data_IF_547091871513
#
_entry.id   IF_547091871513
#
_cell.length_a   1.000
_cell.length_b   1.000
_cell.length_c   1.000
_cell.angle_alpha   90.00
_cell.angle_beta   90.00
_cell.angle_gamma   90.00
#
_symmetry.space_group_name_H-M   'P 1'
#
loop_
_entity.id
_entity.type
_entity.pdbx_description
1 polymer ?
#
# COMPACT_ATOMS: atom_id res chain seq x y z
N UNK A 1 -32.24 -42.53 -21.07
CA UNK A 1 -31.07 -42.43 -20.09
C UNK A 1 -30.15 -42.18 -20.78
N UNK A 2 -29.74 -41.12 -20.54
CA UNK A 2 -28.71 -39.87 -20.98
C UNK A 2 -26.87 -41.02 -20.99
N UNK A 3 -26.30 -41.37 -22.20
CA UNK A 3 -25.07 -42.12 -21.81
C UNK A 3 -24.40 -41.53 -21.03
N UNK A 4 -23.66 -42.24 -20.82
CA UNK A 4 -22.05 -42.01 -19.61
C UNK A 4 -21.47 -40.83 -19.91
N UNK A 5 -21.22 -40.57 -21.24
CA UNK A 5 -20.42 -39.98 -22.44
C UNK A 5 -21.38 -38.38 -22.65
N UNK A 6 -22.63 -38.32 -22.48
CA UNK A 6 -23.44 -37.13 -22.41
C UNK A 6 -23.05 -36.22 -20.89
N UNK A 7 -23.00 -37.36 -19.99
CA UNK A 7 -23.01 -36.73 -18.63
C UNK A 7 -21.52 -36.20 -18.42
N UNK A 8 -20.44 -37.02 -18.87
CA UNK A 8 -18.95 -36.46 -18.90
C UNK A 8 -18.95 -35.54 -19.62
N UNK A 9 -19.20 -35.23 -20.44
CA UNK A 9 -19.38 -33.33 -21.62
C UNK A 9 -19.98 -32.33 -20.94
N UNK A 10 -20.92 -32.94 -20.43
CA UNK A 10 -22.15 -31.68 -19.91
C UNK A 10 -20.74 -30.91 -18.24
N UNK A 11 -20.29 -32.27 -17.74
CA UNK A 11 -19.14 -31.94 -16.27
C UNK A 11 -18.37 -31.22 -16.35
N UNK A 12 -17.92 -31.87 -18.51
CA UNK A 12 -16.16 -31.09 -18.84
C UNK A 12 -16.66 -29.85 -19.47
N UNK A 13 -17.89 -29.28 -19.74
CA UNK A 13 -18.42 -28.28 -20.09
C UNK A 13 -18.75 -27.09 -19.27
N UNK A 14 -18.93 -27.72 -18.02
CA UNK A 14 -19.33 -26.95 -16.70
C UNK A 14 -17.80 -27.01 -15.95
N UNK A 15 -16.79 -27.58 -15.70
CA UNK A 15 -15.54 -27.54 -15.58
C UNK A 15 -14.45 -25.91 -16.65
N UNK A 16 -15.63 -26.31 -17.73
CA UNK A 16 -14.75 -25.37 -18.78
C UNK A 16 -15.50 -23.82 -18.62
N UNK A 17 -16.42 -24.11 -17.75
CA UNK A 17 -17.65 -22.77 -17.73
C UNK A 17 -17.22 -22.09 -16.33
N UNK A 18 -16.78 -23.28 -15.00
CA UNK A 18 -16.44 -23.12 -13.89
C UNK A 18 -14.82 -22.60 -13.68
N UNK A 19 -14.20 -22.76 -15.13
CA UNK A 19 -13.24 -21.97 -14.81
C UNK A 19 -13.74 -20.60 -15.96
N UNK A 20 -14.06 -20.05 -14.92
CA UNK A 20 -14.46 -18.52 -14.99
C UNK A 20 -12.94 -17.68 -15.69
N UNK A 21 -13.37 -17.10 -16.55
CA UNK A 21 -12.01 -16.04 -17.16
C UNK A 21 -11.45 -15.80 -16.22
N UNK A 22 -9.99 -16.76 -14.95
CA UNK A 22 -9.47 -15.50 -15.09
C UNK A 22 -8.60 -14.77 -15.89
N UNK A 23 -8.80 -13.39 -15.70
CA UNK A 23 -8.24 -12.10 -16.76
C UNK A 23 -6.92 -12.51 -16.05
N UNK A 24 -5.47 -13.27 -16.57
CA UNK A 24 -4.64 -12.78 -16.27
C UNK A 24 -4.26 -11.45 -15.92
N UNK A 25 -4.11 -11.11 -14.78
CA UNK A 25 -4.30 -9.57 -14.20
C UNK A 25 -2.16 -9.72 -14.40
N UNK A 26 -1.57 -8.95 -15.12
CA UNK A 26 -0.35 -8.50 -15.05
C UNK A 26 -0.43 -7.14 -15.44
N UNK A 27 0.32 -6.22 -15.84
CA UNK A 27 1.05 -5.40 -15.65
C UNK A 27 0.38 -4.36 -17.06
N UNK A 28 0.15 -5.09 -17.82
CA UNK A 28 -0.48 -5.17 -19.10
C UNK A 28 0.44 -3.91 -20.38
N UNK A 29 2.12 -5.03 -19.66
CA UNK A 29 2.83 -4.74 -20.61
C UNK A 29 3.47 -5.65 -21.25
N UNK A 30 4.12 -5.23 -22.34
CA UNK A 30 5.28 -5.87 -23.29
C UNK A 30 6.05 -5.99 -22.54
N UNK A 31 7.10 -6.65 -22.74
CA UNK A 31 8.10 -6.88 -22.51
C UNK A 31 9.51 -5.31 -22.86
N UNK A 32 9.04 -5.14 -23.77
CA UNK A 32 9.49 -3.69 -24.31
C UNK A 32 8.80 -2.72 -23.70
N UNK A 33 7.63 -2.61 -23.17
CA UNK A 33 6.94 -1.77 -22.23
C UNK A 33 7.67 -1.53 -20.91
N UNK A 34 7.93 -3.04 -20.63
CA UNK A 34 8.49 -3.44 -19.11
C UNK A 34 9.90 -2.69 -19.08
N UNK A 35 10.77 -2.98 -19.68
CA UNK A 35 12.40 -2.44 -20.44
C UNK A 35 12.41 -1.14 -20.26
N UNK A 36 11.53 -0.32 -21.11
CA UNK A 36 11.35 1.28 -21.11
C UNK A 36 11.23 1.76 -19.61
N UNK A 37 9.88 0.84 -19.14
CA UNK A 37 9.73 1.45 -17.66
C UNK A 37 11.16 1.29 -16.76
N UNK A 38 11.92 0.01 -16.96
CA UNK A 38 12.96 0.02 -15.88
C UNK A 38 13.79 1.00 -16.24
N UNK A 39 14.08 1.39 -17.65
CA UNK A 39 15.29 2.20 -17.89
C UNK A 39 14.86 3.40 -17.68
N UNK A 40 13.45 4.43 -17.62
CA UNK A 40 13.17 5.41 -17.42
C UNK A 40 13.94 5.17 -15.83
N UNK A 41 13.12 4.79 -14.81
CA UNK A 41 13.63 4.41 -13.79
C UNK A 41 14.31 4.94 -12.73
N UNK A 42 15.53 3.81 -13.90
CA UNK A 42 17.00 3.74 -13.47
C UNK A 42 18.30 5.29 -14.06
N UNK A 43 17.58 5.56 -14.99
CA UNK A 43 17.82 7.30 -15.75
C UNK A 43 17.46 8.19 -15.07
N UNK A 44 16.50 8.73 -14.25
CA UNK A 44 15.60 9.85 -13.70
C UNK A 44 16.79 10.96 -13.72
N UNK A 45 17.85 10.64 -12.94
CA UNK A 45 18.24 11.72 -12.92
C UNK A 45 18.64 12.33 -14.33
N UNK A 46 18.67 11.98 -15.79
CA UNK A 46 18.94 12.29 -17.02
C UNK A 46 17.86 13.60 -16.94
N UNK A 47 16.63 13.06 -16.79
CA UNK A 47 15.64 13.98 -16.96
C UNK A 47 15.12 14.82 -15.66
N UNK A 48 15.41 14.81 -14.57
CA UNK A 48 15.46 15.17 -12.79
C UNK A 48 15.63 17.09 -13.60
N UNK A 49 14.65 18.09 -13.10
CA UNK A 49 14.99 19.50 -12.51
C UNK A 49 15.69 19.93 -11.58
N UNK A 50 15.44 19.55 -10.66
CA UNK A 50 16.27 19.14 -9.52
C UNK A 50 16.32 18.49 -8.85
N UNK A 51 17.52 18.24 -8.06
CA UNK A 51 17.58 17.03 -7.15
C UNK A 51 17.43 17.33 -6.09
N UNK A 52 17.05 16.73 -4.85
CA UNK A 52 16.53 16.91 -3.28
C UNK A 52 17.30 15.72 -3.00
N UNK A 53 19.02 15.90 -1.77
CA UNK A 53 19.30 14.67 -1.12
C UNK A 53 18.73 15.29 0.37
N UNK A 54 18.05 13.71 0.73
CA UNK A 54 17.65 13.98 2.10
C UNK A 54 17.78 12.67 3.39
N UNK A 55 17.89 12.77 4.09
CA UNK A 55 17.70 11.52 5.33
C UNK A 55 18.86 10.32 4.54
N UNK A 56 19.96 10.17 3.86
CA UNK A 56 20.42 9.56 3.29
C UNK A 56 19.64 9.21 1.46
N UNK A 57 18.79 9.33 1.40
CA UNK A 57 17.97 9.35 -0.08
C UNK A 57 18.51 10.37 -1.06
N UNK A 58 18.44 10.21 -2.75
CA UNK A 58 18.40 10.99 -3.20
C UNK A 58 16.77 11.61 -4.16
N UNK A 59 15.88 12.44 -4.41
CA UNK A 59 14.76 12.18 -4.81
C UNK A 59 15.07 13.20 -5.72
N UNK A 60 14.36 12.83 -7.50
CA UNK A 60 14.78 13.88 -8.28
C UNK A 60 13.14 14.03 -8.73
N UNK A 61 13.14 15.38 -8.72
CA UNK A 61 11.94 16.41 -9.02
C UNK A 61 11.83 16.34 -10.72
N UNK A 62 10.95 15.48 -11.05
CA UNK A 62 10.45 15.09 -12.56
C UNK A 62 9.20 16.15 -13.10
N UNK A 63 9.10 16.25 -14.23
CA UNK A 63 7.86 16.78 -14.80
C UNK A 63 6.61 16.79 -14.64
N UNK A 64 5.94 16.89 -13.85
CA UNK A 64 4.57 16.24 -13.36
C UNK A 64 4.05 15.07 -14.69
N UNK A 65 3.64 15.81 -15.80
CA UNK A 65 3.40 15.45 -17.38
C UNK A 65 4.44 14.69 -17.77
N UNK A 66 5.72 14.19 -16.96
CA UNK A 66 7.10 13.44 -18.14
C UNK A 66 7.61 12.06 -16.94
N UNK A 67 6.86 12.18 -16.15
CA UNK A 67 6.96 11.28 -14.76
C UNK A 67 6.66 9.85 -15.45
N UNK A 68 7.34 8.72 -15.50
CA UNK A 68 7.83 7.56 -15.77
C UNK A 68 5.80 6.85 -15.77
N UNK A 69 5.19 6.76 -15.12
CA UNK A 69 3.91 6.32 -14.64
C UNK A 69 3.09 6.80 -16.16
N UNK A 70 2.63 7.93 -16.70
CA UNK A 70 2.10 8.46 -17.76
C UNK A 70 2.28 7.56 -19.31
N UNK A 71 4.18 6.76 -19.06
CA UNK A 71 4.21 5.95 -20.12
C UNK A 71 3.61 4.62 -20.54
N UNK A 72 3.32 4.60 -19.52
CA UNK A 72 2.27 2.95 -18.99
C UNK A 72 0.70 3.16 -20.53
N UNK A 73 0.73 2.13 -21.13
CA UNK A 73 -0.46 1.63 -21.89
C UNK A 73 -1.70 2.35 -21.26
N UNK A 74 -2.23 2.00 -20.17
CA UNK A 74 -3.82 2.64 -19.44
C UNK A 74 -3.57 3.89 -19.66
N UNK A 75 -2.93 4.60 -19.56
CA UNK A 75 -2.28 6.21 -19.44
C UNK A 75 -2.35 6.83 -21.14
N UNK A 76 -2.32 6.03 -21.65
CA UNK A 76 -2.42 6.30 -23.51
C UNK A 76 -3.38 7.26 -23.84
N UNK A 77 -4.61 7.32 -23.39
CA UNK A 77 -5.78 7.59 -23.67
C UNK A 77 -6.18 8.79 -22.66
N UNK A 78 -4.93 9.45 -21.91
CA UNK A 78 -5.18 10.58 -20.97
C UNK A 78 -5.27 11.74 -21.62
N UNK A 79 -6.27 12.70 -21.71
CA UNK A 79 -6.05 13.82 -22.05
C UNK A 79 -4.99 14.49 -21.17
N UNK A 80 -4.62 16.16 -21.91
CA UNK A 80 -3.88 17.24 -21.55
C UNK A 80 -5.37 17.84 -19.90
N UNK A 81 -6.33 17.35 -20.46
CA UNK A 81 -6.66 18.51 -19.54
C UNK A 81 -7.11 17.31 -18.16
N UNK A 82 -7.12 16.34 -18.17
CA UNK A 82 -7.05 14.90 -17.34
C UNK A 82 -6.16 15.41 -16.17
N UNK A 83 -4.83 15.15 -17.04
CA UNK A 83 -3.48 15.28 -16.62
C UNK A 83 -3.32 16.93 -15.83
N UNK A 84 -3.76 17.81 -16.30
CA UNK A 84 -4.15 18.93 -15.22
C UNK A 84 -4.90 18.94 -14.15
N UNK A 85 -5.59 17.98 -14.51
CA UNK A 85 -6.80 18.45 -13.24
C UNK A 85 -5.77 17.47 -11.86
N UNK A 86 -5.24 16.12 -12.59
CA UNK A 86 -4.65 15.95 -11.61
C UNK A 86 -3.21 16.26 -10.49
N UNK A 87 -3.02 16.98 -11.53
CA UNK A 87 -1.58 17.85 -11.23
C UNK A 87 -2.45 19.16 -10.18
N UNK A 88 -3.51 19.62 -10.61
CA UNK A 88 -3.94 20.53 -9.63
C UNK A 88 -4.59 19.88 -8.29
N UNK A 89 -5.51 18.86 -8.73
CA UNK A 89 -5.42 17.95 -6.83
C UNK A 89 -3.96 17.87 -6.09
N UNK A 90 -2.87 17.44 -6.48
CA UNK A 90 -1.56 17.91 -5.92
C UNK A 90 -1.65 18.45 -5.57
N UNK A 91 -1.66 20.10 -6.22
CA UNK A 91 -0.88 21.27 -5.54
C UNK A 91 -1.86 21.76 -3.89
N UNK A 92 -2.61 20.77 -4.06
CA UNK A 92 -3.45 21.44 -2.23
C UNK A 92 -2.36 21.95 -1.00
N UNK A 93 -2.81 23.04 -0.58
CA UNK A 93 -1.95 24.42 0.25
C UNK A 93 -1.36 23.83 1.15
N UNK A 94 -0.25 25.01 1.56
CA UNK A 94 0.55 24.09 2.36
C UNK A 94 0.10 25.40 3.57
N UNK A 95 -0.69 25.63 3.88
CA UNK A 95 -1.31 26.32 4.87
C UNK A 95 -1.88 24.80 5.91
N UNK A 96 -2.03 23.65 5.18
CA UNK A 96 -2.84 22.74 6.33
C UNK A 96 -1.82 21.95 6.52
N UNK A 97 -0.44 21.71 5.66
CA UNK A 97 0.42 20.47 6.26
C UNK A 97 0.57 20.54 7.76
N UNK A 98 0.76 19.84 8.55
CA UNK A 98 1.56 19.84 9.91
C UNK A 98 3.05 19.99 9.39
N UNK A 99 3.31 21.20 10.25
CA UNK A 99 4.99 21.02 10.81
C UNK A 99 5.77 19.99 10.95
N UNK A 100 6.96 19.11 9.23
CA UNK A 100 7.52 18.10 9.74
C UNK A 100 6.67 16.84 8.72
N UNK A 101 5.72 17.44 7.77
CA UNK A 101 5.31 16.38 6.84
C UNK A 101 5.83 16.13 5.57
N UNK A 102 6.28 15.56 4.78
CA UNK A 102 7.09 15.42 3.90
C UNK A 102 8.62 15.69 3.30
N UNK A 103 9.13 15.91 2.10
CA UNK A 103 10.43 17.03 1.98
C UNK A 103 10.56 17.56 2.42
N UNK A 104 12.16 17.82 3.32
CA UNK A 104 12.62 19.50 3.43
C UNK A 104 12.83 20.18 2.50
N UNK A 105 12.91 21.31 2.72
CA UNK A 105 12.54 22.89 1.73
C UNK A 105 11.50 22.60 0.97
N UNK A 106 10.25 22.64 1.22
CA UNK A 106 9.05 22.46 0.60
C UNK A 106 8.84 21.19 -0.61
N UNK A 107 9.39 20.12 -0.78
CA UNK A 107 10.06 19.43 -1.65
C UNK A 107 10.05 20.02 -3.29
N UNK A 108 9.74 19.69 -3.94
CA UNK A 108 9.85 19.65 -5.66
C UNK A 108 9.06 21.16 -6.14
N UNK A 109 10.10 21.71 -6.87
CA UNK A 109 9.36 23.18 -7.26
C UNK A 109 8.04 23.06 -7.84
N UNK A 110 7.03 23.78 -8.54
CA UNK A 110 5.95 23.96 -8.90
C UNK A 110 6.23 23.25 -10.38
N UNK A 111 5.05 22.37 -10.68
CA UNK A 111 5.01 22.06 -12.09
C UNK A 111 5.98 20.76 -11.80
N UNK A 112 6.56 19.69 -10.60
CA UNK A 112 7.29 18.97 -10.69
C UNK A 112 6.78 18.11 -9.29
N UNK A 113 7.46 16.92 -9.59
CA UNK A 113 7.15 16.05 -8.65
C UNK A 113 8.20 15.01 -8.27
N UNK A 114 8.59 14.65 -6.85
CA UNK A 114 9.80 13.91 -6.21
C UNK A 114 9.92 12.46 -6.79
N UNK A 115 10.56 11.53 -7.57
CA UNK A 115 10.64 10.03 -7.52
C UNK A 115 11.88 10.22 -6.89
N UNK A 116 12.01 8.88 -5.98
CA UNK A 116 12.92 8.50 -5.40
C UNK A 116 14.06 8.04 -6.17
N UNK A 117 15.35 8.15 -6.48
CA UNK A 117 16.19 7.31 -7.12
C UNK A 117 16.20 6.00 -6.56
N UNK A 118 16.71 5.25 -7.81
CA UNK A 118 17.14 3.57 -7.42
C UNK A 118 18.02 3.37 -8.55
N UNK A 119 19.06 2.14 -7.22
CA UNK A 119 20.16 1.98 -8.36
C UNK A 119 19.32 0.31 -9.42
N UNK A 120 18.71 -0.07 -9.09
CA UNK A 120 17.90 -1.00 -9.35
C UNK A 120 16.79 -1.26 -9.37
N UNK A 121 15.99 -1.77 -10.62
CA UNK A 121 14.55 -2.04 -10.37
C UNK A 121 13.90 -3.38 -10.10
N UNK A 122 13.95 -3.59 -8.89
CA UNK A 122 13.15 -5.29 -8.60
C UNK A 122 12.07 -5.60 -8.61
N UNK A 123 10.93 -5.88 -9.94
CA UNK A 123 9.61 -6.05 -10.21
C UNK A 123 10.03 -7.82 -9.77
N UNK A 124 9.93 -8.02 -9.03
CA UNK A 124 9.69 -9.72 -8.87
C UNK A 124 8.58 -9.90 -9.61
N UNK A 125 8.76 -10.63 -10.58
CA UNK A 125 7.45 -11.92 -11.20
C UNK A 125 8.13 -13.47 -10.82
N UNK A 126 6.76 -13.93 -10.00
CA UNK A 126 7.04 -14.94 -9.15
C UNK A 126 7.38 -15.09 -7.98
N UNK A 127 6.34 -15.03 -6.89
CA UNK A 127 6.51 -16.17 -5.41
C UNK A 127 5.95 -16.75 -5.64
N UNK A 128 7.00 -17.99 -5.34
CA UNK A 128 6.06 -19.29 -4.45
C UNK A 128 6.31 -18.63 -2.76
N UNK A 129 5.12 -18.77 -2.14
CA UNK A 129 4.64 -18.17 -1.05
C UNK A 129 5.86 -18.42 -0.16
N UNK A 130 6.76 -17.56 0.31
CA UNK A 130 8.24 -17.27 1.41
C UNK A 130 7.36 -18.09 2.66
N UNK A 131 7.67 -18.63 2.81
CA UNK A 131 8.04 -19.63 4.08
C UNK A 131 8.69 -18.51 4.85
N UNK A 132 8.14 -17.67 6.27
CA UNK A 132 8.79 -16.59 7.26
C UNK A 132 8.07 -15.22 7.54
N UNK A 133 6.78 -15.35 6.50
CA UNK A 133 5.78 -13.91 6.87
C UNK A 133 5.00 -14.32 8.13
N UNK A 134 5.18 -13.68 9.17
CA UNK A 134 4.22 -13.46 10.52
C UNK A 134 3.11 -12.42 10.58
N UNK A 135 2.08 -12.67 11.49
CA UNK A 135 1.21 -11.13 11.21
C UNK A 135 0.10 -11.04 12.54
N UNK A 136 0.06 -10.12 12.66
CA UNK A 136 -0.60 -9.76 14.23
C UNK A 136 -1.84 -8.59 13.80
N UNK A 137 -3.50 -9.24 13.48
CA UNK A 137 -3.74 -8.03 12.44
C UNK A 137 -5.13 -8.38 12.56
N UNK A 138 -6.01 -7.61 12.67
CA UNK A 138 -7.37 -7.55 12.56
C UNK A 138 -7.78 -7.72 11.27
N UNK A 139 -8.82 -8.49 10.71
CA UNK A 139 -9.04 -8.92 9.17
C UNK A 139 -10.72 -9.17 9.22
N UNK A 140 -11.14 -8.67 8.00
CA UNK A 140 -12.82 -8.90 7.51
C UNK A 140 -12.77 -10.26 7.38
N UNK A 141 -14.13 -10.75 7.81
CA UNK A 141 -13.72 -12.36 6.96
C UNK A 141 -14.13 -12.25 5.56
N UNK A 142 -14.07 -13.27 5.34
CA UNK A 142 -13.67 -13.80 3.57
C UNK A 142 -15.29 -13.43 2.99
N UNK A 143 -15.63 -12.60 2.20
CA UNK A 143 -17.50 -12.03 1.83
C UNK A 143 -17.22 -11.90 0.47
N UNK A 144 -17.30 -12.63 -0.51
CA UNK A 144 -17.38 -12.46 -2.26
C UNK A 144 -18.42 -11.22 -2.68
N UNK A 145 -18.94 -11.03 -2.01
CA UNK A 145 -20.59 -10.39 -2.14
C UNK A 145 -20.42 -8.84 -1.77
N UNK A 146 -19.22 -8.95 -0.58
CA UNK A 146 -18.80 -7.58 -0.12
C UNK A 146 -17.96 -6.71 -1.35
N UNK A 147 -18.52 -5.15 -1.43
CA UNK A 147 -18.21 -3.86 -2.12
C UNK A 147 -17.19 -3.00 -1.55
N UNK A 148 -16.16 -3.31 -1.37
CA UNK A 148 -15.48 -2.32 -0.77
C UNK A 148 -14.57 -1.15 -1.61
N UNK A 149 -14.96 0.24 -1.51
CA UNK A 149 -14.43 1.15 -2.57
C UNK A 149 -13.43 2.31 -2.11
N UNK A 150 -13.10 1.45 -0.20
CA UNK A 150 -12.12 2.28 0.52
C UNK A 150 -11.92 1.82 1.61
N UNK A 151 -10.61 1.87 2.02
CA UNK A 151 -9.85 2.02 3.50
C UNK A 151 -9.71 2.91 4.15
N UNK A 152 -8.98 2.99 5.60
CA UNK A 152 -8.59 3.73 6.27
C UNK A 152 -7.91 3.13 7.50
N UNK A 153 -6.63 3.90 8.27
CA UNK A 153 -6.47 3.92 9.96
C UNK A 153 -5.66 4.89 9.94
N UNK A 154 -5.47 5.21 11.09
CA UNK A 154 -4.25 6.01 11.53
C UNK A 154 -3.26 4.88 12.01
N UNK A 155 -2.13 4.94 11.86
CA UNK A 155 -1.03 4.31 12.41
C UNK A 155 -0.39 4.67 13.03
N UNK A 156 0.31 3.98 14.47
CA UNK A 156 0.83 5.10 15.43
C UNK A 156 2.46 4.52 14.49
N UNK A 157 3.07 5.77 14.74
CA UNK A 157 4.67 5.90 14.47
C UNK A 157 6.03 5.13 14.84
N UNK A 158 5.93 3.83 14.98
CA UNK A 158 7.54 3.49 15.66
C UNK A 158 8.37 2.75 14.48
N UNK A 159 9.69 2.88 15.15
CA UNK A 159 10.68 2.65 14.71
C UNK A 159 11.39 1.38 15.56
N UNK A 160 10.81 -0.24 15.44
CA UNK A 160 11.68 -1.03 15.82
C UNK A 160 13.27 -1.30 16.04
N UNK A 161 13.44 -1.63 16.72
CA UNK A 161 14.97 -1.85 16.61
C UNK A 161 15.27 -3.38 16.04
N UNK A 162 16.75 -3.73 15.57
CA UNK A 162 17.00 -5.06 15.00
C UNK A 162 16.36 -5.96 13.71
N UNK A 163 16.41 -4.46 12.95
CA UNK A 163 15.69 -5.45 11.45
C UNK A 163 16.76 -5.09 10.55
N UNK A 164 17.13 -6.63 10.19
CA UNK A 164 18.55 -6.49 9.68
C UNK A 164 18.73 -7.04 8.33
N UNK A 165 18.96 -7.27 7.14
CA UNK A 165 19.50 -7.66 6.21
C UNK A 165 18.56 -7.86 5.53
N UNK A 166 17.66 -8.94 5.00
CA UNK A 166 16.10 -9.31 4.30
C UNK A 166 14.63 -8.81 4.86
N UNK A 167 15.05 -9.17 6.24
CA UNK A 167 13.74 -8.95 7.15
C UNK A 167 13.21 -7.35 7.01
N UNK A 168 11.59 -7.33 7.31
CA UNK A 168 10.70 -6.53 7.21
C UNK A 168 10.20 -6.31 8.67
N UNK A 169 9.44 -5.47 9.11
CA UNK A 169 8.86 -5.11 9.82
C UNK A 169 7.67 -3.88 9.53
N UNK A 170 6.66 -4.20 9.12
CA UNK A 170 5.60 -3.12 8.33
C UNK A 170 4.19 -3.34 9.79
N UNK A 171 3.59 -2.07 9.30
CA UNK A 171 2.22 -1.65 10.11
C UNK A 171 1.63 -1.49 8.71
N UNK A 172 0.75 -1.96 8.78
CA UNK A 172 -0.08 -1.33 7.24
C UNK A 172 -1.29 -2.03 7.42
N UNK A 173 -2.28 -1.60 6.63
CA UNK A 173 -3.62 -1.97 5.83
C UNK A 173 -3.64 -2.65 4.25
N UNK A 174 -4.20 -3.40 4.21
CA UNK A 174 -4.37 -4.17 2.92
C UNK A 174 -5.65 -4.15 2.03
N UNK A 175 -6.25 -3.78 0.77
CA UNK A 175 -7.83 -3.72 0.45
C UNK A 175 -6.99 -5.16 -0.86
N UNK A 176 -7.87 -5.94 -0.25
CA UNK A 176 -7.56 -7.20 -1.52
C UNK A 176 -9.19 -8.01 -1.99
N UNK A 177 -8.76 -8.26 -3.34
CA UNK A 177 -9.76 -8.82 -4.03
C UNK A 177 -9.17 -10.46 -4.57
N UNK A 178 -9.85 -11.67 -4.06
CA UNK A 178 -8.77 -13.02 -4.90
C UNK A 178 -7.20 -12.58 -4.59
N UNK A 179 -6.57 -13.01 -5.12
CA UNK A 179 -5.28 -12.69 -5.23
C UNK A 179 -4.26 -11.25 -5.75
N UNK A 180 -5.45 -10.49 -6.30
CA UNK A 180 -5.06 -8.98 -5.67
C UNK A 180 -5.22 -8.78 -5.17
N UNK A 181 -3.66 -7.46 -4.09
CA UNK A 181 -4.02 -6.93 -3.20
C UNK A 181 -3.33 -5.28 -3.29
N UNK A 182 -3.59 -4.44 -2.81
CA UNK A 182 -2.90 -3.16 -2.68
C UNK A 182 -2.73 -2.66 -1.42
N UNK A 183 -1.43 -3.15 -0.69
CA UNK A 183 -1.37 -2.79 0.30
C UNK A 183 -0.24 -1.20 0.70
N UNK A 184 -0.88 -0.39 1.76
CA UNK A 184 0.23 0.45 2.20
C UNK A 184 0.18 0.64 3.68
N UNK A 185 1.10 1.96 4.30
CA UNK A 185 1.48 1.52 5.56
C UNK A 185 2.86 2.39 5.95
N UNK A 186 3.70 1.92 7.34
CA UNK A 186 4.97 2.36 7.27
C UNK A 186 5.57 1.15 7.56
N UNK A 187 7.04 0.96 6.91
CA UNK A 187 7.81 -0.09 7.29
C UNK A 187 9.51 0.28 7.45
N UNK A 188 9.45 -1.03 8.11
CA UNK A 188 10.81 -0.96 8.24
C UNK A 188 11.83 -1.89 7.17
N UNK A 189 12.39 -1.60 6.11
CA UNK A 189 12.63 -2.69 5.37
C UNK A 189 14.53 -2.23 4.96
N UNK A 190 15.34 -2.67 5.42
CA UNK A 190 16.70 -1.99 4.95
C UNK A 190 16.87 -3.10 3.43
N UNK A 191 16.09 -4.00 3.19
CA UNK A 191 16.54 -4.62 1.83
C UNK A 191 16.61 -3.60 0.63
N UNK A 192 14.64 -2.88 0.93
CA UNK A 192 14.02 -2.07 -0.23
C UNK A 192 14.75 -0.27 0.45
N UNK A 193 15.25 -0.19 1.06
CA UNK A 193 15.55 1.32 1.42
C UNK A 193 17.20 1.74 1.89
N UNK A 194 17.85 0.55 2.32
CA UNK A 194 18.94 0.66 2.84
C UNK A 194 19.41 1.05 3.98
N UNK A 195 18.75 1.27 4.81
CA UNK A 195 18.49 1.52 6.06
C UNK A 195 17.50 1.26 6.75
N UNK A 196 17.13 1.40 8.10
CA UNK A 196 16.38 1.47 9.31
C UNK A 196 15.81 2.13 9.63
N UNK A 197 14.66 2.85 8.93
CA UNK A 197 14.09 4.03 9.17
C UNK A 197 12.59 3.72 8.66
N UNK A 198 11.71 3.88 9.80
CA UNK A 198 10.18 4.07 9.18
C UNK A 198 10.16 4.87 7.97
N UNK A 199 9.97 3.89 7.40
CA UNK A 199 9.10 4.56 5.66
C UNK A 199 8.01 4.59 5.19
N UNK A 200 6.79 5.43 4.39
CA UNK A 200 6.28 5.44 3.40
C UNK A 200 5.98 4.31 3.11
N UNK A 201 5.34 3.07 2.50
CA UNK A 201 5.74 2.53 1.98
C UNK A 201 4.00 1.79 0.54
N UNK A 202 4.20 1.37 -0.43
CA UNK A 202 2.85 0.70 -1.09
C UNK A 202 3.69 -1.04 -1.61
N UNK A 203 2.85 -1.53 -1.60
CA UNK A 203 2.95 -2.82 -2.01
C UNK A 203 1.96 -3.22 -2.83
N UNK A 204 2.10 -3.71 -4.38
CA UNK A 204 1.07 -4.24 -5.31
C UNK A 204 1.27 -5.79 -5.49
N UNK A 205 0.42 -6.68 -5.30
CA UNK A 205 0.20 -7.97 -5.90
C UNK A 205 -0.97 -8.22 -6.82
N UNK A 206 -0.19 -8.65 -8.00
CA UNK A 206 -1.44 -8.97 -8.94
C UNK A 206 -1.62 -10.36 -9.04
N UNK A 207 -2.85 -10.86 -9.41
CA UNK A 207 -2.83 -12.45 -9.58
C UNK A 207 -2.02 -13.22 -8.67
N UNK A 208 -1.41 -12.86 -7.53
CA UNK A 208 -0.44 -13.60 -6.35
C UNK A 208 0.47 -13.74 -7.09
N UNK A 209 0.98 -13.69 -8.16
CA UNK A 209 2.45 -13.89 -8.56
C UNK A 209 3.10 -12.51 -8.84
N UNK A 210 2.88 -11.51 -9.60
CA UNK A 210 3.21 -10.00 -9.96
C UNK A 210 3.05 -8.95 -8.77
N UNK A 211 4.10 -8.52 -8.03
CA UNK A 211 4.33 -7.59 -7.44
C UNK A 211 5.50 -6.71 -7.35
N UNK A 212 5.34 -5.41 -7.18
CA UNK A 212 6.06 -4.36 -7.05
C UNK A 212 6.05 -3.83 -5.46
N UNK A 213 6.88 -2.89 -5.16
CA UNK A 213 6.79 -1.68 -4.28
C UNK A 213 7.07 -0.30 -4.54
N UNK A 214 6.36 0.48 -4.17
CA UNK A 214 6.79 1.99 -4.42
C UNK A 214 6.22 2.76 -5.83
N UNK A 215 6.84 3.57 -6.56
CA UNK A 215 7.14 3.84 -7.68
C UNK A 215 7.65 3.06 -8.99
N UNK A 216 8.13 1.89 -8.23
CA UNK A 216 8.36 0.82 -9.35
C UNK A 216 7.05 0.19 -9.43
N UNK A 217 6.33 0.33 -9.28
CA UNK A 217 4.90 -0.27 -9.48
C UNK A 217 4.40 0.39 -11.04
N UNK A 218 4.85 0.15 -12.24
CA UNK A 218 4.12 0.61 -13.03
C UNK A 218 2.87 0.85 -13.14
N UNK A 219 2.55 2.02 -14.03
CA UNK A 219 1.70 3.03 -14.06
C UNK A 219 1.14 3.70 -12.79
N UNK A 220 1.82 3.70 -11.75
CA UNK A 220 1.92 4.69 -10.50
C UNK A 220 1.74 6.19 -10.72
N UNK A 221 1.00 6.56 -10.96
CA UNK A 221 1.24 8.17 -10.92
C UNK A 221 1.62 9.05 -8.99
N UNK A 222 2.44 9.33 -9.11
CA UNK A 222 3.10 10.45 -7.98
C UNK A 222 2.12 11.56 -7.97
N UNK A 223 1.46 12.40 -7.19
CA UNK A 223 0.50 13.65 -7.37
C UNK A 223 1.29 14.66 -6.23
N UNK A 224 1.64 14.53 -4.91
CA UNK A 224 2.20 15.60 -3.83
C UNK A 224 3.72 15.60 -4.78
N UNK A 225 3.89 16.84 -4.56
CA UNK A 225 4.98 17.18 -4.72
C UNK A 225 6.27 17.35 -3.67
N UNK A 226 5.86 16.91 -2.46
CA UNK A 226 6.09 17.16 -0.94
C UNK A 226 6.71 15.51 -0.42
N UNK A 227 5.55 14.67 -0.98
CA UNK A 227 5.49 13.22 0.04
C UNK A 227 5.42 12.06 -0.27
N UNK A 228 6.73 11.72 -1.52
CA UNK A 228 7.21 11.18 -2.20
C UNK A 228 6.98 8.91 -1.19
N UNK A 229 6.39 8.29 -2.21
CA UNK A 229 6.61 6.86 -1.68
C UNK A 229 8.24 6.69 -1.33
N UNK A 230 8.27 5.92 -0.06
CA UNK A 230 9.88 5.57 0.36
C UNK A 230 9.88 6.83 1.34
N UNK A 231 9.34 7.89 1.28
CA UNK A 231 9.70 8.97 2.34
C UNK A 231 9.63 8.72 3.81
N UNK A 232 10.95 8.81 4.43
CA UNK A 232 11.58 8.42 5.78
C UNK A 232 10.44 9.39 7.00
N UNK A 233 9.65 8.71 7.78
CA UNK A 233 8.39 9.71 8.40
C UNK A 233 9.58 10.26 10.06
N UNK A 234 9.04 11.31 9.58
CA UNK A 234 9.62 12.01 10.80
C UNK A 234 9.66 12.21 11.80
N UNK A 235 8.48 12.30 12.36
CA UNK A 235 8.02 11.89 14.20
C UNK A 235 7.76 10.86 14.05
N UNK A 236 8.55 9.84 14.99
CA UNK A 236 8.67 8.98 15.61
C UNK A 236 8.26 8.67 16.98
N UNK A 237 7.01 8.06 17.37
CA UNK A 237 6.80 7.93 18.81
C UNK A 237 7.69 7.20 19.79
N UNK A 238 7.94 7.64 20.90
CA UNK A 238 8.68 7.01 21.92
C UNK A 238 7.48 6.13 22.96
N UNK A 239 8.10 5.03 22.95
CA UNK A 239 7.20 4.06 24.36
C UNK A 239 7.34 4.68 25.69
N UNK A 240 6.05 5.33 26.26
CA UNK A 240 5.83 5.58 27.22
C UNK A 240 6.44 7.33 27.39
N UNK A 241 6.49 7.80 26.18
CA UNK A 241 6.70 9.23 25.92
C UNK A 241 5.52 10.13 25.15
N UNK A 242 5.97 10.86 23.82
CA UNK A 242 5.05 11.63 22.75
C UNK A 242 4.84 10.45 21.88
N UNK A 243 3.40 10.21 21.66
CA UNK A 243 2.85 9.35 20.36
C UNK A 243 2.34 10.27 19.39
N UNK A 244 2.96 9.75 18.13
CA UNK A 244 2.32 10.18 16.67
C UNK A 244 1.90 9.12 15.76
N UNK A 245 0.81 9.81 15.00
CA UNK A 245 0.19 9.25 14.50
C UNK A 245 0.09 9.55 12.56
N UNK A 246 -0.31 8.65 11.99
CA UNK A 246 -0.41 9.10 10.59
C UNK A 246 -1.57 8.58 9.54
N UNK A 247 -2.35 9.16 9.35
CA UNK A 247 -3.88 8.71 8.59
C UNK A 247 -3.28 8.29 7.50
N UNK A 248 -3.63 6.78 7.31
CA UNK A 248 -3.22 6.25 5.51
C UNK A 248 -5.05 6.61 4.74
N UNK A 249 -5.19 6.51 4.18
CA UNK A 249 -6.64 6.27 2.77
C UNK A 249 -6.53 5.51 1.40
N UNK A 250 -7.23 4.33 1.58
CA UNK A 250 -7.27 4.26 -0.02
C UNK A 250 -8.55 4.03 -0.63
N UNK A 251 -8.65 4.92 -1.10
CA UNK A 251 -10.22 4.95 -1.75
C UNK A 251 -10.22 4.88 -2.95
N UNK A 252 -11.47 4.16 -3.91
CA UNK A 252 -11.72 4.63 -5.27
C UNK A 252 -12.08 5.99 -5.45
N UNK A 253 -11.84 6.19 -6.70
CA UNK A 253 -12.39 7.71 -7.44
C UNK A 253 -12.41 7.59 -8.75
N UNK A 254 -13.52 8.85 -9.18
CA UNK A 254 -13.89 8.29 -10.86
C UNK A 254 -13.23 9.73 -11.27
N UNK A 255 -12.31 9.93 -12.36
CA UNK A 255 -12.13 11.28 -13.20
C UNK A 255 -12.53 10.66 -14.38
N UNK A 256 -12.95 12.88 -15.02
CA UNK A 256 -13.56 12.40 -15.85
C UNK A 256 -13.08 12.47 -17.09
N UNK A 257 -12.82 12.08 -18.44
CA UNK A 257 -11.85 11.92 -19.35
C UNK A 257 -12.60 12.87 -20.79
N UNK A 258 -13.25 13.88 -20.28
CA UNK A 258 -13.76 14.88 -21.35
C UNK A 258 -14.77 14.38 -21.84
N UNK A 259 -15.45 13.05 -22.43
CA UNK A 259 -16.07 12.48 -23.18
C UNK A 259 -17.09 11.98 -21.67
N UNK A 260 -18.33 11.34 -22.09
CA UNK A 260 -19.26 10.80 -21.32
C UNK A 260 -18.24 9.30 -20.38
N UNK A 261 -17.57 8.95 -20.23
CA UNK A 261 -16.46 7.76 -19.79
C UNK A 261 -16.03 8.61 -18.59
N UNK A 262 -16.10 7.71 -17.68
CA UNK A 262 -15.39 7.94 -15.99
C UNK A 262 -14.26 6.77 -16.48
N UNK A 263 -12.69 7.42 -15.75
CA UNK A 263 -11.84 5.84 -15.31
C UNK A 263 -11.80 5.94 -14.12
N UNK A 264 -11.83 5.15 -13.38
CA UNK A 264 -11.65 4.92 -12.23
C UNK A 264 -10.29 4.59 -11.38
N UNK A 265 -10.02 5.00 -10.69
CA UNK A 265 -8.21 5.07 -10.07
C UNK A 265 -8.75 4.74 -8.55
N UNK A 266 -7.36 3.94 -8.34
CA UNK A 266 -7.13 3.86 -6.35
C UNK A 266 -6.61 5.01 -5.96
N UNK A 267 -7.12 6.30 -5.15
CA UNK A 267 -6.29 7.33 -4.74
C UNK A 267 -5.41 6.84 -3.44
N UNK A 268 -4.44 7.26 -2.71
CA UNK A 268 -3.96 6.76 -1.52
C UNK A 268 -3.51 8.67 -1.34
N UNK A 269 -4.40 8.71 -0.07
CA UNK A 269 -4.42 9.73 0.28
C UNK A 269 -3.71 9.91 2.34
N UNK A 270 -3.34 10.73 2.35
CA UNK A 270 -2.27 11.10 3.42
C UNK A 270 -2.83 11.82 4.98
N UNK A 271 -2.80 11.37 6.03
CA UNK A 271 -3.33 12.51 7.18
C UNK A 271 -4.95 12.96 7.30
N UNK A 272 -4.87 14.03 8.00
CA UNK A 272 -5.96 14.67 8.40
C UNK A 272 -6.49 15.35 7.30
N UNK A 273 -6.09 16.37 6.46
CA UNK A 273 -6.47 17.18 5.18
C UNK A 273 -6.55 15.64 3.84
N UNK A 274 -6.07 15.07 3.80
CA UNK A 274 -6.31 13.69 3.23
C UNK A 274 -5.60 14.31 1.49
N UNK A 275 -4.51 14.73 2.00
CA UNK A 275 -2.89 14.85 1.34
C UNK A 275 -2.75 14.01 -0.03
N UNK A 276 -3.45 14.12 -1.04
CA UNK A 276 -3.38 13.06 -2.40
C UNK A 276 -2.24 12.68 -2.40
N UNK A 277 -1.31 11.57 -2.36
CA UNK A 277 0.25 11.24 -2.49
C UNK A 277 0.16 10.57 -3.86
N UNK A 278 -0.46 9.97 -4.45
CA UNK A 278 -0.53 9.65 -5.70
C UNK A 278 -1.48 8.74 -5.77
N UNK A 279 -1.68 8.13 -7.24
CA UNK A 279 -2.97 7.00 -7.68
C UNK A 279 -2.38 5.94 -8.53
N UNK A 280 -3.18 4.53 -8.79
CA UNK A 280 -3.13 3.93 -9.77
C UNK A 280 -4.44 3.20 -10.32
N UNK A 281 -4.25 3.38 -11.70
CA UNK A 281 -5.76 3.11 -12.26
C UNK A 281 -6.02 1.70 -12.39
N UNK A 282 -7.23 1.20 -11.77
CA UNK A 282 -7.96 0.25 -11.47
C UNK A 282 -7.68 -0.66 -12.58
N UNK A 283 -7.37 -0.28 -13.89
CA UNK A 283 -7.34 -1.44 -14.94
C UNK A 283 -6.14 -2.44 -14.82
N UNK A 284 -4.74 -1.92 -14.01
CA UNK A 284 -3.95 -2.58 -13.45
C UNK A 284 -4.29 -3.82 -12.94
N UNK A 285 -5.62 -3.69 -12.06
CA UNK A 285 -5.80 -5.15 -11.19
C UNK A 285 -6.20 -5.56 -12.12
N UNK A 286 -6.91 -7.71 -11.47
CA UNK A 286 -7.71 -8.03 -12.55
C UNK A 286 -8.76 -7.86 -11.09
N UNK A 287 -9.16 -8.46 -10.02
CA UNK A 287 -10.34 -8.40 -9.53
C UNK A 287 -10.17 -6.89 -8.77
N UNK A 288 -9.30 -6.29 -8.44
CA UNK A 288 -9.99 -5.35 -7.75
C UNK A 288 -9.93 -3.78 -8.51
N UNK A 289 -9.88 -4.68 -9.88
CA UNK A 289 -10.22 -3.43 -10.82
C UNK A 289 -11.66 -2.91 -10.07
N UNK A 290 -12.68 -3.74 -10.17
CA UNK A 290 -13.69 -3.46 -9.84
C UNK A 290 -13.96 -2.73 -8.42
N UNK A 291 -14.01 -3.44 -7.39
CA UNK A 291 -13.80 -3.60 -5.56
C UNK A 291 -13.30 -4.22 -5.00
N UNK A 292 -12.64 -3.60 -3.68
CA UNK A 292 -12.47 -4.79 -2.61
C UNK A 292 -13.30 -5.70 -2.44
N UNK A 293 -12.90 -6.59 -1.56
CA UNK A 293 -13.85 -7.75 -1.12
C UNK A 293 -13.78 -7.97 0.53
N UNK A 294 -12.10 -7.69 0.78
CA UNK A 294 -11.37 -7.92 2.15
C UNK A 294 -10.80 -7.00 2.33
N UNK A 295 -10.50 -6.65 3.21
CA UNK A 295 -9.67 -5.71 4.23
C UNK A 295 -8.98 -5.91 5.58
N UNK A 296 -7.67 -5.87 5.39
CA UNK A 296 -7.09 -6.29 6.85
C UNK A 296 -6.02 -5.01 7.66
N UNK A 297 -6.05 -4.85 8.93
CA UNK A 297 -5.14 -4.05 9.48
C UNK A 297 -4.37 -4.13 10.77
N UNK A 298 -2.90 -4.39 10.68
CA UNK A 298 -2.00 -4.48 11.62
C UNK A 298 -0.66 -5.05 11.36
N UNK A 299 -0.21 -5.30 11.96
CA UNK A 299 1.44 -5.70 11.70
C UNK A 299 1.71 -7.11 11.24
N UNK A 300 2.76 -6.86 10.31
CA UNK A 300 3.31 -7.95 9.30
C UNK A 300 4.77 -7.54 9.33
N UNK A 301 5.50 -9.14 9.39
CA UNK A 301 6.60 -9.66 9.72
C UNK A 301 6.87 -10.21 8.48
N UNK A 302 8.40 -10.27 8.41
CA UNK A 302 9.66 -11.35 7.82
C UNK A 302 10.57 -11.53 7.80
N UNK A 303 11.25 -12.66 7.82
CA UNK A 303 12.56 -13.31 8.00
C UNK A 303 12.79 -14.46 7.41
N UNK A 304 13.96 -14.83 6.72
CA UNK A 304 14.05 -15.71 6.14
C UNK A 304 13.98 -16.99 7.38
N UNK A 305 13.62 -18.16 6.76
CA UNK A 305 13.55 -19.15 7.78
C UNK A 305 14.63 -19.48 8.71
N UNK A 306 16.04 -19.47 8.49
CA UNK A 306 17.12 -19.57 9.04
C UNK A 306 17.69 -18.54 9.80
N UNK A 307 16.90 -17.34 9.93
CA UNK A 307 17.28 -15.84 10.95
C UNK A 307 16.15 -15.91 11.98
N UNK A 308 16.50 -15.55 13.01
CA UNK A 308 15.12 -15.10 13.71
C UNK A 308 14.07 -14.28 13.80
N UNK A 309 12.67 -14.53 13.53
CA UNK A 309 11.83 -13.31 13.04
C UNK A 309 12.01 -12.16 14.07
N UNK A 310 12.12 -11.07 13.31
CA UNK A 310 12.20 -9.95 13.88
C UNK A 310 10.86 -8.71 14.89
N UNK A 311 11.13 -8.09 15.70
CA UNK A 311 10.39 -7.72 16.27
C UNK A 311 9.30 -6.11 15.26
N UNK A 312 8.01 -7.01 15.90
CA UNK A 312 7.12 -6.03 15.45
C UNK A 312 6.33 -4.63 16.42
N UNK A 313 6.61 -3.74 15.82
CA UNK A 313 5.83 -2.35 16.33
C UNK A 313 6.74 -1.67 17.32
N UNK A 314 6.62 -2.07 18.46
CA UNK A 314 7.67 -1.29 20.15
C UNK A 314 8.56 -2.82 19.87
N UNK A 315 8.20 -3.91 19.68
CA UNK A 315 8.94 -4.96 20.12
C UNK A 315 8.74 -5.30 21.27
N UNK A 316 7.81 -4.78 21.93
CA UNK A 316 7.04 -5.30 23.58
C UNK A 316 5.86 -5.61 23.46
N UNK A 317 5.48 -7.03 23.76
CA UNK A 317 4.30 -7.84 23.94
C UNK A 317 2.95 -6.81 24.81
N UNK A 318 1.88 -6.43 24.00
CA UNK A 318 1.02 -5.77 24.13
C UNK A 318 0.54 -5.72 25.47
N UNK A 319 0.56 -4.74 26.40
CA UNK A 319 -0.08 -4.89 28.08
C UNK A 319 -1.30 -4.03 28.10
N UNK A 320 -2.14 -3.63 26.92
CA UNK A 320 -3.36 -3.09 26.68
C UNK A 320 -3.49 -1.53 26.82
N UNK A 321 -2.35 -0.41 27.25
CA UNK A 321 -2.49 0.62 26.97
C UNK A 321 -1.43 1.08 25.69
N UNK A 322 -2.05 2.23 24.88
CA UNK A 322 -1.79 2.88 23.74
C UNK A 322 -0.44 3.10 23.77
N UNK A 323 0.18 3.94 24.98
CA UNK A 323 0.90 4.51 25.42
C UNK A 323 2.50 3.66 25.32
N UNK A 324 2.67 2.17 25.49
CA UNK A 324 3.41 1.22 25.58
C UNK A 324 2.98 0.26 24.23
N UNK A 325 2.18 0.66 23.04
CA UNK A 325 2.04 -0.26 22.36
C UNK A 325 1.81 0.44 20.79
N UNK A 326 2.70 -0.36 19.59
CA UNK A 326 2.02 -0.11 18.62
C UNK A 326 0.35 -0.39 18.07
N UNK A 327 0.20 0.38 17.51
CA UNK A 327 -1.71 0.59 17.75
C UNK A 327 -2.00 0.74 15.72
N UNK A 328 -3.22 0.67 15.52
CA UNK A 328 -4.22 1.21 14.66
C UNK A 328 -5.24 1.56 15.16
N UNK A 329 -6.19 2.86 14.82
CA UNK A 329 -7.11 3.22 15.27
C UNK A 329 -7.55 4.23 14.30
N UNK A 330 -9.10 4.42 14.72
CA UNK A 330 -10.15 5.28 13.58
C UNK A 330 -10.34 3.64 12.15
N UNK A 331 -10.02 2.45 12.25
CA UNK A 331 -9.99 1.68 11.43
C UNK A 331 -11.78 1.70 10.98
N UNK A 332 -11.67 1.65 9.31
CA UNK A 332 -12.47 1.91 8.66
C UNK A 332 -12.71 1.48 7.34
N UNK A 333 -14.20 0.98 6.85
CA UNK A 333 -14.36 0.61 5.87
C UNK A 333 -15.26 1.53 4.67
N UNK A 334 -15.00 1.85 3.94
CA UNK A 334 -15.89 2.73 2.75
C UNK A 334 -16.68 1.62 1.63
N UNK A 335 -17.80 1.63 1.59
CA UNK A 335 -18.55 0.32 0.67
C UNK A 335 -19.35 1.35 -0.78
N UNK A 336 -19.34 0.65 -1.73
CA UNK A 336 -20.21 1.34 -2.77
C UNK A 336 -21.18 1.68 -2.67
N UNK A 337 -21.27 3.16 -3.47
CA UNK A 337 -22.33 3.67 -3.36
C UNK A 337 -22.50 4.89 -2.00
N UNK A 338 -21.60 4.71 -0.72
CA UNK A 338 -21.97 5.08 0.34
C UNK A 338 -21.39 6.60 0.32
N UNK A 339 -21.18 7.82 -0.37
CA UNK A 339 -20.61 8.54 -0.89
C UNK A 339 -19.24 8.74 0.03
N UNK A 340 -18.86 7.55 0.07
CA UNK A 340 -17.09 8.05 0.99
C UNK A 340 -17.03 7.93 2.65
N UNK A 341 -18.67 7.80 2.80
CA UNK A 341 -18.58 6.90 4.59
C UNK A 341 -17.87 6.17 4.94
N UNK A 342 -16.77 6.13 6.02
CA UNK A 342 -15.99 5.21 6.37
C UNK A 342 -17.09 4.91 7.70
N UNK A 343 -16.58 3.70 7.94
CA UNK A 343 -17.45 3.02 8.85
C UNK A 343 -16.89 1.96 9.86
N UNK A 344 -17.08 1.67 11.14
CA UNK A 344 -16.24 0.29 11.39
C UNK A 344 -16.71 -1.15 10.88
N UNK A 345 -15.55 -2.01 10.48
CA UNK A 345 -15.97 -2.75 10.00
C UNK A 345 -16.38 -4.13 10.42
N UNK A 346 -18.05 -4.34 11.18
CA UNK A 346 -18.76 -4.91 11.89
C UNK A 346 -18.07 -6.96 11.50
N UNK A 347 -17.72 -7.24 10.94
CA UNK A 347 -17.34 -8.80 10.82
C UNK A 347 -16.07 -9.01 11.08
N UNK A 348 -14.87 -8.02 11.53
CA UNK A 348 -13.70 -7.93 11.15
C UNK A 348 -13.31 -9.08 12.75
N UNK A 349 -12.24 -9.83 12.51
CA UNK A 349 -12.07 -10.89 13.64
C UNK A 349 -10.10 -10.62 13.77
N UNK A 350 -9.65 -11.21 14.85
CA UNK A 350 -8.47 -10.78 14.89
C UNK A 350 -7.79 -12.29 14.33
N UNK A 351 -6.60 -12.15 14.11
CA UNK A 351 -5.56 -13.06 13.37
C UNK A 351 -4.26 -12.84 13.43
N UNK A 352 -3.87 -13.96 14.42
CA UNK A 352 -1.95 -13.80 15.03
C UNK A 352 -1.40 -15.29 13.98
N UNK A 353 -0.31 -15.00 13.42
CA UNK A 353 0.17 -16.46 12.53
C UNK A 353 1.13 -17.26 13.77
N UNK A 354 1.57 -16.18 14.25
CA UNK A 354 2.62 -16.84 15.79
C UNK A 354 2.07 -16.21 17.11
N UNK A 355 0.94 -16.79 17.72
CA UNK A 355 0.61 -15.96 18.88
C UNK A 355 1.68 -16.24 20.11
N UNK A 356 2.95 -17.38 19.87
CA UNK A 356 4.22 -17.14 20.72
C UNK A 356 5.12 -15.96 20.58
N UNK A 357 5.23 -15.07 19.58
CA UNK A 357 5.93 -14.16 19.27
C UNK A 357 5.36 -12.85 18.72
N UNK A 358 4.08 -12.69 18.65
CA UNK A 358 3.22 -11.58 17.98
C UNK A 358 2.22 -11.58 19.09
N UNK A 359 1.19 -10.64 19.52
CA UNK A 359 -0.21 -10.49 19.44
C UNK A 359 -0.91 -9.17 18.87
N UNK A 360 -1.93 -9.13 19.01
CA UNK A 360 -3.13 -8.22 18.77
C UNK A 360 -4.12 -8.08 19.60
N UNK A 361 -4.45 -7.28 20.07
CA UNK A 361 -5.70 -6.94 21.11
C UNK A 361 -6.42 -6.02 20.70
N UNK A 362 -7.84 -6.40 20.30
CA UNK A 362 -9.14 -5.23 19.80
C UNK A 362 -9.75 -4.66 21.14
N UNK A 363 -9.50 -2.98 21.08
CA UNK A 363 -9.77 -2.68 22.36
C UNK A 363 -10.94 -2.30 22.48
N UNK A 364 -11.90 -2.41 20.63
CA UNK A 364 -13.24 -2.40 20.75
C UNK A 364 -13.44 -0.79 19.82
N UNK A 365 -14.50 -0.36 19.67
CA UNK A 365 -14.69 1.09 19.33
C UNK A 365 -14.87 1.80 20.43
N UNK A 366 -13.99 3.47 20.96
CA UNK A 366 -13.53 3.96 21.65
C UNK A 366 -14.19 5.59 21.03
N UNK A 367 -15.19 6.46 21.69
CA UNK A 367 -15.77 7.79 21.15
C UNK A 367 -14.59 8.63 20.24
N UNK A 368 -14.90 9.51 20.27
CA UNK A 368 -14.03 10.71 19.67
C UNK A 368 -12.97 10.01 18.92
N UNK A 369 -11.52 10.42 19.10
CA UNK A 369 -10.41 10.18 18.67
C UNK A 369 -9.48 9.13 18.39
N UNK A 370 -10.16 8.01 19.35
CA UNK A 370 -9.49 6.69 19.10
C UNK A 370 -10.47 6.01 18.02
N UNK A 371 -11.89 5.76 17.67
CA UNK A 371 -12.86 4.91 17.10
C UNK A 371 -12.63 3.82 17.28
N UNK A 372 -12.56 2.63 16.33
CA UNK A 372 -12.36 1.73 16.87
C UNK A 372 -10.44 1.86 16.13
N UNK A 373 -10.21 0.56 17.41
CA UNK A 373 -8.66 0.63 17.71
C UNK A 373 -8.27 -0.85 18.08
N UNK A 374 -7.09 -1.24 17.80
CA UNK A 374 -6.74 -2.30 18.26
C UNK A 374 -4.96 -2.13 18.37
N UNK A 375 -3.99 -2.98 19.38
CA UNK A 375 -2.81 -2.62 19.50
C UNK A 375 -2.51 -3.91 18.83
N UNK A 376 -1.10 -4.24 18.59
CA UNK A 376 -0.16 -5.36 17.90
C UNK A 376 0.98 -5.03 18.12
N UNK A 377 1.56 -6.21 18.49
CA UNK A 377 2.98 -5.91 18.93
C UNK A 377 3.79 -7.39 19.23
N UNK A 378 5.04 -7.41 19.00
CA UNK A 378 6.04 -8.63 19.56
C UNK A 378 7.42 -8.39 19.51
N UNK A 379 8.18 -8.76 20.34
CA UNK A 379 9.75 -8.97 20.51
C UNK A 379 10.09 -10.06 19.40
N UNK A 380 9.38 -10.74 18.41
CA UNK A 380 10.18 -11.23 17.32
C UNK A 380 10.32 -13.45 18.16
N UNK A 381 10.51 -13.85 17.01
CA UNK A 381 10.64 -15.27 17.77
C UNK A 381 12.28 -15.75 18.32
N UNK A 382 13.07 -15.64 18.69
CA UNK A 382 14.14 -16.78 19.19
C UNK A 382 14.06 -17.93 18.21
N UNK A 383 15.39 -18.50 17.27
CA UNK A 383 15.52 -19.64 17.35
C UNK A 383 15.27 -20.58 17.51
N UNK A 384 13.78 -21.04 17.76
CA UNK A 384 14.18 -22.61 18.61
C UNK A 384 14.93 -23.97 18.49
N UNK A 385 15.79 -23.73 19.38
CA UNK A 385 17.05 -24.66 19.83
C UNK A 385 16.43 -25.95 19.31
#
# INVERSE_FOLDING_TARGET
MASMVDVLLVLFVWFLLLNHNEVDANWGLSREEELRFKEQLTSLSTSAIKTIHEDGDIYDCIDFYKQPGFHHPFWKNTTFQMKRKLFMEGLRSKTDLPLNIGLKDEGCPYGTVPIRRIDKVEVNSDIEEEPGHHYAMLQTKPDRNRKIDGIESYFGTFNPKGIEGSQYSSFRMTLSNGDDSLKTGLTVNPLLFKDNKTRLFTHIVLNGRTQCFNQQCPGYIQLSSEIPLGWPVGRISVVGGLHYALKLRISKDYMSTGTNSRESVWLLQMDDDMLKVGLWPTKVFGRLHDLGNQADWGGEVYSPLDQPSPPMGTGIRPYGDVKYAAHSRLIGISYENSQSKFVNPSDAVLYESDPKSYSVFDSGYRTGYWGRLILYDGPGGIKSD
#
